data_IF_664733200213
#
_entry.id   IF_664733200213
#
_cell.length_a   1.000
_cell.length_b   1.000
_cell.length_c   1.000
_cell.angle_alpha   90.00
_cell.angle_beta   90.00
_cell.angle_gamma   90.00
#
_symmetry.space_group_name_H-M   'P 1'
#
loop_
_entity.id
_entity.type
_entity.pdbx_description
1 polymer ?
#
# COMPACT_ATOMS: atom_id res chain seq x y z
N UNK A 1 -20.97 -30.97 -4.27
CA UNK A 1 -20.32 -29.57 -5.01
C UNK A 1 -19.30 -28.96 -3.83
N UNK A 2 -18.53 -28.32 -4.14
CA UNK A 2 -18.19 -27.32 -2.79
C UNK A 2 -19.51 -26.45 -2.66
N UNK A 3 -18.84 -25.93 -1.08
CA UNK A 3 -19.95 -25.22 -0.27
C UNK A 3 -20.12 -23.95 -1.22
N UNK A 4 -21.09 -23.17 -1.16
CA UNK A 4 -21.68 -21.81 -1.87
C UNK A 4 -20.84 -20.93 -1.05
N UNK A 5 -20.64 -19.78 -2.05
CA UNK A 5 -20.54 -18.65 -1.55
C UNK A 5 -18.97 -18.66 -0.71
N UNK A 6 -17.66 -19.55 -1.24
CA UNK A 6 -17.00 -19.03 -0.63
C UNK A 6 -15.99 -18.04 -1.05
N UNK A 7 -14.90 -17.49 0.08
CA UNK A 7 -14.09 -16.16 -0.16
C UNK A 7 -12.93 -16.57 -0.43
N UNK A 8 -12.04 -16.32 -1.69
CA UNK A 8 -10.84 -16.60 -1.64
C UNK A 8 -9.85 -15.02 -1.42
N UNK A 9 -9.22 -15.05 -1.08
CA UNK A 9 -7.99 -13.84 -0.91
C UNK A 9 -6.84 -14.47 -1.34
N UNK A 10 -6.02 -13.60 -2.21
CA UNK A 10 -4.74 -13.96 -2.41
C UNK A 10 -4.49 -12.45 -2.23
N UNK A 11 -2.92 -12.13 -2.98
CA UNK A 11 -1.63 -10.86 -2.98
C UNK A 11 -1.53 -10.30 -4.11
N UNK A 12 -2.02 -9.63 -4.82
CA UNK A 12 -1.32 -9.31 -5.85
C UNK A 12 0.05 -9.32 -6.37
N UNK A 13 -0.50 -10.21 -7.52
CA UNK A 13 1.39 -10.95 -8.19
C UNK A 13 1.12 -12.61 -7.89
N UNK A 14 0.28 -12.73 -7.01
CA UNK A 14 0.28 -14.25 -7.05
C UNK A 14 -0.64 -15.18 -7.16
N UNK A 15 -0.91 -16.53 -7.69
CA UNK A 15 -2.02 -17.00 -8.13
C UNK A 15 -3.04 -17.59 -7.48
N UNK A 16 -4.35 -16.83 -7.53
CA UNK A 16 -5.20 -17.46 -7.04
C UNK A 16 -6.03 -18.39 -7.37
N UNK A 17 -6.72 -19.74 -6.81
CA UNK A 17 -7.37 -20.90 -7.43
C UNK A 17 -8.16 -21.06 -6.16
N UNK A 18 -9.37 -20.82 -7.72
CA UNK A 18 -10.45 -20.96 -6.96
C UNK A 18 -11.04 -22.86 -7.48
N UNK A 19 -11.23 -23.24 -6.97
CA UNK A 19 -11.78 -24.84 -6.53
C UNK A 19 -13.20 -24.73 -6.55
N UNK A 20 -13.41 -25.81 -7.47
CA UNK A 20 -14.87 -26.49 -7.86
C UNK A 20 -14.94 -27.59 -7.54
N UNK A 21 -15.49 -28.54 -6.54
CA UNK A 21 -15.47 -30.21 -6.20
C UNK A 21 -16.71 -30.08 -7.10
N UNK A 22 -17.01 -31.24 -7.74
CA UNK A 22 -17.96 -31.48 -8.21
C UNK A 22 -18.25 -32.82 -8.16
N UNK A 23 -19.18 -33.67 -7.96
CA UNK A 23 -19.59 -35.30 -8.13
C UNK A 23 -20.52 -35.51 -8.56
N UNK A 24 -20.90 -36.60 -9.26
CA UNK A 24 -21.37 -37.72 -10.33
C UNK A 24 -22.01 -36.55 -11.22
N UNK A 25 -20.80 -36.23 -11.89
CA UNK A 25 -21.15 -35.66 -13.20
C UNK A 25 -21.16 -36.80 -14.72
N UNK A 26 -22.71 -36.80 -15.14
CA UNK A 26 -22.78 -37.31 -16.42
C UNK A 26 -22.05 -36.85 -17.51
N UNK A 27 -21.49 -38.21 -18.17
CA UNK A 27 -20.30 -38.03 -19.40
C UNK A 27 -20.66 -36.69 -20.05
N UNK A 28 -21.85 -36.23 -20.32
CA UNK A 28 -22.12 -35.16 -20.97
C UNK A 28 -22.10 -33.87 -20.51
N UNK A 29 -21.85 -33.84 -19.27
CA UNK A 29 -21.92 -32.76 -18.65
C UNK A 29 -20.92 -32.20 -18.69
N UNK A 30 -20.48 -30.62 -18.43
CA UNK A 30 -19.41 -29.99 -18.45
C UNK A 30 -19.09 -29.18 -17.32
N UNK A 31 -17.76 -28.74 -16.74
CA UNK A 31 -17.43 -27.65 -15.86
C UNK A 31 -17.25 -26.58 -16.51
N UNK A 32 -17.95 -25.07 -16.17
CA UNK A 32 -17.93 -24.01 -17.28
C UNK A 32 -17.19 -23.19 -15.69
N UNK A 33 -16.21 -22.45 -15.98
CA UNK A 33 -16.17 -20.75 -15.07
C UNK A 33 -16.40 -19.88 -15.61
N UNK A 34 -17.17 -18.97 -15.12
CA UNK A 34 -17.80 -17.64 -15.89
C UNK A 34 -17.13 -16.71 -14.89
N UNK A 35 -17.12 -15.50 -15.19
CA UNK A 35 -16.97 -13.81 -14.59
C UNK A 35 -18.06 -13.12 -14.42
N UNK A 36 -18.67 -13.07 -13.51
CA UNK A 36 -20.36 -12.83 -12.96
C UNK A 36 -20.65 -11.74 -13.34
N UNK A 37 -19.84 -10.48 -13.03
CA UNK A 37 -19.44 -8.77 -13.49
C UNK A 37 -20.26 -8.73 -14.91
N UNK A 38 -19.56 -9.20 -15.95
CA UNK A 38 -19.85 -9.31 -17.28
C UNK A 38 -20.38 -10.19 -18.01
N UNK A 39 -20.49 -11.39 -17.21
CA UNK A 39 -21.13 -12.62 -17.89
C UNK A 39 -20.34 -13.52 -18.52
N UNK A 40 -18.76 -12.81 -18.81
CA UNK A 40 -17.89 -13.36 -19.28
C UNK A 40 -17.74 -15.15 -18.95
N UNK A 41 -17.11 -15.99 -20.45
CA UNK A 41 -16.90 -17.28 -20.19
C UNK A 41 -15.93 -17.33 -20.43
N UNK A 42 -14.91 -18.06 -18.78
CA UNK A 42 -13.10 -18.07 -18.63
C UNK A 42 -12.92 -19.50 -19.70
N UNK A 43 -13.56 -20.70 -18.84
CA UNK A 43 -13.64 -21.81 -19.50
C UNK A 43 -14.86 -22.81 -19.56
N UNK A 44 -14.77 -23.56 -20.14
CA UNK A 44 -15.23 -24.87 -20.98
C UNK A 44 -14.89 -26.07 -20.37
N UNK A 45 -14.60 -26.97 -19.15
CA UNK A 45 -14.29 -28.30 -19.64
C UNK A 45 -12.87 -27.82 -19.07
N UNK A 46 -11.82 -28.45 -19.54
CA UNK A 46 -10.19 -28.06 -19.90
C UNK A 46 -9.91 -26.91 -20.44
N UNK A 47 -10.87 -26.49 -21.47
CA UNK A 47 -10.90 -25.63 -22.43
C UNK A 47 -10.93 -23.91 -21.92
N UNK A 48 -9.32 -23.05 -22.21
CA UNK A 48 -10.15 -21.92 -22.05
C UNK A 48 -10.47 -20.66 -23.31
N UNK A 49 -11.61 -20.14 -22.75
CA UNK A 49 -12.09 -19.20 -23.64
C UNK A 49 -11.75 -17.70 -23.91
N UNK A 50 -11.58 -17.38 -22.53
CA UNK A 50 -11.03 -15.95 -22.23
C UNK A 50 -9.61 -15.92 -23.24
N UNK A 51 -9.48 -14.40 -23.53
CA UNK A 51 -8.26 -14.01 -24.46
C UNK A 51 -6.92 -13.66 -23.16
N UNK A 52 -7.44 -13.67 -21.96
CA UNK A 52 -6.40 -13.49 -20.96
C UNK A 52 -5.31 -14.62 -20.38
N UNK A 53 -4.59 -15.11 -21.01
CA UNK A 53 -3.26 -15.91 -20.91
C UNK A 53 -3.61 -16.51 -19.38
N UNK A 54 -3.67 -15.78 -18.57
CA UNK A 54 -3.23 -16.06 -16.35
C UNK A 54 -4.62 -16.44 -16.61
N UNK A 55 -6.07 -17.04 -17.02
CA UNK A 55 -6.87 -17.84 -16.55
C UNK A 55 -6.55 -19.40 -16.99
N UNK A 56 -6.16 -19.87 -16.06
CA UNK A 56 -6.07 -21.43 -16.63
C UNK A 56 -6.68 -22.50 -15.45
N UNK A 57 -7.35 -23.47 -16.56
CA UNK A 57 -7.63 -24.62 -15.98
C UNK A 57 -7.27 -25.51 -15.23
N UNK A 58 -7.31 -26.67 -14.03
CA UNK A 58 -6.53 -27.83 -13.71
C UNK A 58 -8.38 -28.69 -13.39
N UNK A 59 -7.73 -29.92 -13.89
CA UNK A 59 -8.61 -31.09 -13.39
C UNK A 59 -7.91 -31.92 -12.49
N UNK A 60 -8.71 -32.20 -11.43
CA UNK A 60 -7.51 -33.55 -10.67
C UNK A 60 -8.56 -34.49 -10.41
N UNK A 61 -8.46 -35.62 -11.04
CA UNK A 61 -8.93 -37.03 -10.64
C UNK A 61 -9.48 -37.32 -9.55
N UNK A 62 -8.38 -37.28 -8.58
CA UNK A 62 -8.76 -38.10 -7.24
C UNK A 62 -9.17 -36.87 -6.34
N UNK A 63 -9.40 -36.04 -6.80
CA UNK A 63 -10.55 -35.16 -5.77
C UNK A 63 -11.96 -34.71 -6.43
N UNK A 64 -12.08 -35.20 -7.69
CA UNK A 64 -12.89 -34.66 -8.59
C UNK A 64 -13.04 -33.20 -8.85
N UNK A 65 -11.56 -31.87 -8.90
CA UNK A 65 -11.75 -30.67 -8.61
C UNK A 65 -11.75 -29.86 -10.21
N UNK A 66 -12.27 -29.22 -10.22
CA UNK A 66 -11.73 -28.01 -11.65
C UNK A 66 -11.74 -26.66 -10.63
N UNK A 67 -10.58 -26.98 -10.55
CA UNK A 67 -9.94 -25.49 -10.01
C UNK A 67 -9.30 -24.56 -11.15
N UNK A 68 -9.96 -23.19 -11.11
CA UNK A 68 -9.74 -22.08 -12.13
C UNK A 68 -8.39 -21.30 -11.27
N UNK A 69 -7.44 -21.42 -12.02
CA UNK A 69 -6.18 -20.35 -11.83
C UNK A 69 -5.54 -18.89 -12.11
N UNK A 70 -5.97 -18.20 -11.49
CA UNK A 70 -5.34 -16.42 -12.13
C UNK A 70 -4.28 -16.26 -11.77
N UNK A 71 -3.30 -16.30 -12.93
CA UNK A 71 -2.57 -15.71 -12.66
C UNK A 71 -1.84 -14.26 -12.11
N UNK A 72 -0.94 -14.29 -11.52
CA UNK A 72 -0.22 -12.48 -11.57
C UNK A 72 -1.49 -12.25 -11.09
N UNK A 73 -2.56 -11.79 -10.07
CA UNK A 73 -3.60 -11.38 -9.52
C UNK A 73 -3.36 -10.05 -9.45
N UNK A 74 -4.48 -9.61 -10.44
CA UNK A 74 -4.66 -8.03 -10.32
C UNK A 74 -6.11 -7.39 -9.30
N UNK A 75 -5.68 -6.34 -8.79
CA UNK A 75 -6.98 -5.98 -8.22
C UNK A 75 -8.12 -5.87 -9.02
N UNK A 76 -8.21 -5.38 -10.18
CA UNK A 76 -9.12 -5.72 -10.93
C UNK A 76 -9.69 -7.42 -11.55
N UNK A 77 -9.59 -7.97 -11.24
CA UNK A 77 -9.39 -9.79 -11.23
C UNK A 77 -10.58 -9.98 -9.87
N UNK A 78 -10.47 -9.09 -9.16
CA UNK A 78 -11.26 -9.41 -8.04
C UNK A 78 -12.96 -9.09 -8.17
N UNK A 79 -13.66 -10.00 -7.74
CA UNK A 79 -14.65 -10.13 -7.75
C UNK A 79 -15.83 -11.64 -8.00
N UNK A 80 -16.83 -11.77 -8.32
CA UNK A 80 -17.80 -12.90 -8.13
C UNK A 80 -17.08 -13.75 -9.34
N UNK A 81 -17.16 -14.75 -9.00
CA UNK A 81 -16.38 -16.20 -9.84
C UNK A 81 -17.96 -17.28 -9.90
N UNK A 82 -18.04 -17.88 -11.28
CA UNK A 82 -19.28 -19.13 -10.76
C UNK A 82 -18.68 -20.22 -11.65
N UNK A 83 -18.85 -21.23 -10.78
CA UNK A 83 -18.30 -22.64 -11.58
C UNK A 83 -19.99 -23.13 -11.60
N UNK A 84 -20.37 -23.38 -13.12
CA UNK A 84 -21.31 -23.94 -13.51
C UNK A 84 -21.00 -25.19 -14.06
N UNK A 85 -22.32 -26.07 -13.58
CA UNK A 85 -22.09 -27.49 -14.82
C UNK A 85 -23.13 -27.21 -15.53
N UNK A 86 -23.54 -27.89 -16.26
CA UNK A 86 -23.89 -27.63 -17.52
C UNK A 86 -25.41 -29.15 -17.38
N UNK A 87 -26.40 -29.26 -16.10
CA UNK A 87 -27.32 -29.72 -15.63
C UNK A 87 -28.37 -29.36 -16.44
N UNK A 88 -29.52 -30.41 -16.02
CA UNK A 88 -30.66 -29.42 -16.78
C UNK A 88 -31.60 -29.76 -15.30
N UNK A 89 -32.08 -28.26 -14.35
CA UNK A 89 -31.35 -27.16 -14.73
C UNK A 89 -30.13 -27.12 -14.69
N UNK A 90 -29.23 -25.71 -14.98
CA UNK A 90 -28.22 -25.49 -14.66
C UNK A 90 -27.60 -25.07 -13.15
N UNK A 91 -26.78 -25.38 -12.42
CA UNK A 91 -26.28 -25.79 -11.23
C UNK A 91 -24.77 -24.71 -11.20
N UNK A 92 -25.04 -24.02 -10.65
CA UNK A 92 -23.90 -23.26 -10.08
C UNK A 92 -23.11 -22.93 -8.95
N UNK A 93 -22.22 -23.08 -8.71
CA UNK A 93 -21.64 -22.57 -7.30
C UNK A 93 -20.17 -20.88 -7.17
N UNK A 94 -20.65 -20.65 -6.53
CA UNK A 94 -20.27 -19.09 -6.34
C UNK A 94 -19.00 -18.91 -5.28
N UNK A 95 -18.17 -18.23 -5.57
CA UNK A 95 -16.70 -17.65 -5.48
C UNK A 95 -16.27 -16.24 -5.34
N UNK A 96 -16.31 -15.55 -4.37
CA UNK A 96 -15.47 -14.53 -4.42
C UNK A 96 -14.12 -14.67 -4.22
N UNK A 97 -13.39 -13.95 -5.04
CA UNK A 97 -12.12 -13.78 -5.08
C UNK A 97 -11.84 -12.26 -4.37
N UNK A 98 -11.05 -11.91 -3.81
CA UNK A 98 -10.80 -10.82 -2.76
C UNK A 98 -8.89 -10.44 -2.97
N UNK A 99 -8.26 -9.49 -4.20
CA UNK A 99 -7.19 -9.72 -4.39
C UNK A 99 -6.64 -8.22 -3.38
N UNK A 100 -5.52 -8.42 -2.56
CA UNK A 100 -5.30 -6.94 -1.55
C UNK A 100 -3.91 -7.02 -1.98
N UNK A 101 -3.63 -5.82 -1.62
CA UNK A 101 -2.21 -5.16 -1.89
C UNK A 101 -1.46 -5.40 -0.61
N UNK A 102 -0.67 -5.67 -0.03
CA UNK A 102 0.25 -6.03 1.47
C UNK A 102 0.82 -4.57 1.42
N UNK A 103 1.07 -3.97 2.46
CA UNK A 103 2.03 -2.63 2.08
C UNK A 103 2.63 -2.38 3.89
N UNK A 104 3.61 -1.92 3.60
CA UNK A 104 4.33 -1.61 4.86
C UNK A 104 3.81 -0.48 5.79
N UNK A 105 4.38 0.10 6.73
CA UNK A 105 3.69 1.24 7.58
C UNK A 105 4.93 1.82 8.24
N UNK A 106 5.81 2.63 8.77
CA UNK A 106 6.49 2.83 9.15
C UNK A 106 5.91 3.93 10.73
N UNK A 107 6.00 3.76 11.29
CA UNK A 107 5.28 4.33 12.72
C UNK A 107 6.30 5.91 13.20
N UNK A 108 5.43 6.88 13.10
CA UNK A 108 5.71 7.90 13.89
C UNK A 108 5.87 9.06 12.94
N UNK A 109 4.69 8.99 11.73
CA UNK A 109 4.36 10.17 10.76
C UNK A 109 5.84 9.80 9.60
N UNK A 110 5.42 10.85 8.41
CA UNK A 110 6.44 10.88 7.18
C UNK A 110 7.94 11.26 7.43
N UNK A 111 7.68 12.21 8.52
CA UNK A 111 9.16 13.07 8.95
C UNK A 111 8.93 12.81 10.72
N UNK A 112 10.78 12.84 10.88
CA UNK A 112 10.89 12.41 12.60
C UNK A 112 11.95 13.18 12.38
N UNK A 113 12.47 14.17 13.97
CA UNK A 113 13.17 14.58 14.37
C UNK A 113 14.17 14.33 15.21
N UNK A 114 15.11 14.05 15.34
CA UNK A 114 16.24 13.32 16.93
C UNK A 114 17.41 13.64 17.06
N UNK A 115 17.97 13.93 18.06
CA UNK A 115 18.26 14.79 18.64
C UNK A 115 20.20 14.24 17.72
N UNK A 116 20.92 14.90 18.53
CA UNK A 116 21.95 14.58 17.63
C UNK A 116 22.75 13.66 18.84
N UNK A 117 23.96 12.75 18.67
CA UNK A 117 24.15 11.46 19.29
C UNK A 117 22.76 10.90 20.52
N UNK A 118 21.59 10.96 20.16
CA UNK A 118 20.96 9.92 20.58
C UNK A 118 20.34 8.89 19.44
N UNK A 119 19.69 7.88 19.88
CA UNK A 119 19.44 6.65 19.41
C UNK A 119 18.35 7.21 18.45
N UNK A 120 17.98 6.43 17.24
CA UNK A 120 16.82 6.39 16.97
C UNK A 120 16.43 5.06 16.88
N UNK A 121 14.60 4.94 16.61
CA UNK A 121 14.30 3.24 16.21
C UNK A 121 13.34 3.35 15.38
N UNK A 122 13.45 2.86 14.09
CA UNK A 122 12.36 2.92 13.20
C UNK A 122 11.83 1.26 13.14
N UNK A 123 10.51 1.32 13.32
CA UNK A 123 9.74 0.20 13.04
C UNK A 123 8.70 0.04 12.15
N UNK A 124 8.86 -0.77 11.39
CA UNK A 124 8.45 -1.00 10.07
C UNK A 124 7.36 -1.97 9.88
N UNK A 125 6.24 -2.24 10.09
CA UNK A 125 4.97 -2.88 9.99
C UNK A 125 3.95 -3.68 8.28
N UNK A 126 4.14 -4.71 8.34
CA UNK A 126 3.56 -4.96 7.03
C UNK A 126 2.54 -5.50 7.28
N UNK A 127 1.28 -5.08 6.44
CA UNK A 127 -0.45 -4.95 6.91
C UNK A 127 -0.84 -5.44 5.93
N UNK A 128 -1.96 -6.22 5.65
CA UNK A 128 -2.94 -6.89 4.63
C UNK A 128 -1.58 -8.49 3.89
N UNK A 129 -0.97 -8.62 4.49
CA UNK A 129 -0.39 -10.11 3.79
C UNK A 129 -0.82 -11.28 3.94
N UNK A 130 -0.83 -11.94 3.18
CA UNK A 130 -1.09 -13.67 2.85
C UNK A 130 -0.37 -14.16 3.11
N UNK A 131 0.89 -14.33 2.71
CA UNK A 131 1.93 -14.70 3.23
C UNK A 131 3.07 -13.30 3.57
N UNK A 132 3.86 -13.82 4.64
CA UNK A 132 5.19 -13.18 5.26
C UNK A 132 6.00 -12.84 4.55
N UNK A 133 6.80 -11.78 4.52
CA UNK A 133 7.60 -11.44 3.21
C UNK A 133 9.15 -12.51 4.08
N UNK A 134 9.62 -12.91 2.76
CA UNK A 134 10.76 -13.43 2.71
C UNK A 134 11.85 -12.61 3.64
N UNK A 135 11.85 -11.73 2.88
CA UNK A 135 12.93 -10.19 4.00
C UNK A 135 12.52 -9.13 3.43
N UNK A 136 13.19 -7.91 4.45
CA UNK A 136 12.55 -6.87 4.16
C UNK A 136 14.35 -6.36 4.83
N UNK A 137 13.76 -5.45 3.65
CA UNK A 137 15.51 -4.21 3.31
C UNK A 137 15.17 -3.39 3.56
N UNK A 138 16.22 -2.50 4.61
CA UNK A 138 16.40 -1.01 4.96
C UNK A 138 17.23 -0.39 3.85
N UNK A 139 16.57 0.74 3.34
CA UNK A 139 17.79 1.21 2.81
C UNK A 139 17.78 2.92 3.18
N UNK A 140 18.90 3.56 3.14
CA UNK A 140 19.36 5.13 3.27
C UNK A 140 19.22 5.70 2.02
N UNK A 141 18.63 6.83 1.89
CA UNK A 141 18.38 6.98 0.46
C UNK A 141 18.44 6.19 -0.52
N UNK A 142 19.20 5.59 -1.38
CA UNK A 142 19.11 4.77 -2.64
C UNK A 142 19.49 3.75 -2.12
N UNK A 143 20.71 3.50 -1.05
CA UNK A 143 21.58 3.09 -0.81
C UNK A 143 21.19 1.81 0.29
N UNK A 144 21.19 0.27 0.11
CA UNK A 144 20.80 -0.27 0.62
C UNK A 144 22.08 -0.30 2.20
N UNK A 145 21.18 -0.62 3.27
CA UNK A 145 22.47 -0.16 4.99
C UNK A 145 22.45 -1.84 5.18
N UNK A 146 24.01 -1.54 4.73
CA UNK A 146 24.49 -2.96 5.45
C UNK A 146 25.19 -2.49 6.72
N UNK A 147 23.96 -3.39 7.76
CA UNK A 147 24.19 -3.64 8.82
C UNK A 147 24.83 -4.69 9.99
N UNK A 148 25.95 -5.32 8.58
CA UNK A 148 26.92 -6.29 9.49
C UNK A 148 28.24 -5.85 9.55
N UNK A 149 28.34 -5.08 8.55
CA UNK A 149 29.29 -3.80 8.83
C UNK A 149 29.79 -2.38 9.93
N UNK A 150 28.29 -2.31 10.09
CA UNK A 150 28.41 -1.24 11.12
C UNK A 150 27.55 -1.65 13.05
N UNK A 151 28.70 -1.65 13.66
CA UNK A 151 28.22 -2.02 14.74
C UNK A 151 27.15 -0.82 15.65
N UNK A 152 26.64 0.38 14.93
CA UNK A 152 25.64 1.35 15.32
C UNK A 152 24.36 0.59 15.04
N UNK A 153 24.38 0.11 13.91
CA UNK A 153 22.88 -0.30 13.28
C UNK A 153 22.65 -1.39 13.56
N UNK A 154 21.30 -1.75 14.38
CA UNK A 154 21.20 -3.57 14.24
C UNK A 154 19.67 -3.67 13.59
N UNK A 155 19.47 -4.36 12.91
CA UNK A 155 18.24 -4.68 12.44
C UNK A 155 17.34 -5.75 13.01
N UNK A 156 16.44 -6.12 13.58
CA UNK A 156 15.61 -7.09 13.77
C UNK A 156 14.27 -7.44 13.00
N UNK A 157 14.64 -8.50 12.53
CA UNK A 157 13.06 -8.90 11.61
C UNK A 157 12.36 -9.64 12.59
N UNK A 158 11.14 -9.95 12.29
CA UNK A 158 10.08 -10.52 12.77
C UNK A 158 9.19 -11.08 11.88
N UNK A 159 8.01 -11.63 12.26
CA UNK A 159 7.05 -12.28 11.72
C UNK A 159 5.88 -10.99 11.41
N UNK A 160 6.20 -10.25 10.04
CA UNK A 160 5.14 -8.96 9.41
C UNK A 160 5.95 -8.04 9.81
N UNK A 161 6.85 -7.50 10.52
CA UNK A 161 8.05 -6.83 11.30
C UNK A 161 9.12 -6.72 11.09
N UNK A 162 9.67 -5.12 10.83
CA UNK A 162 11.09 -4.62 10.97
C UNK A 162 11.35 -3.98 11.26
N UNK A 163 13.04 -3.81 12.44
CA UNK A 163 12.85 -2.98 13.46
C UNK A 163 14.21 -2.51 13.19
N UNK A 164 14.39 -1.06 12.63
CA UNK A 164 15.97 -0.70 12.21
C UNK A 164 16.33 0.36 13.48
N UNK A 165 17.70 0.01 14.26
CA UNK A 165 17.57 0.43 15.37
C UNK A 165 19.27 1.25 14.77
N UNK A 166 19.37 2.73 14.72
CA UNK A 166 20.69 3.41 14.89
C UNK A 166 21.21 4.08 16.43
N UNK A 167 22.06 3.77 16.75
CA UNK A 167 22.89 4.42 17.86
C UNK A 167 24.10 5.76 17.65
N UNK A 168 23.70 6.32 18.64
CA UNK A 168 24.67 7.28 18.54
C UNK A 168 24.82 8.17 17.15
N UNK A 169 23.12 8.60 16.85
CA UNK A 169 23.21 9.18 15.76
C UNK A 169 24.02 10.85 15.24
N UNK A 170 24.26 10.89 13.85
CA UNK A 170 25.45 12.10 13.45
C UNK A 170 24.02 12.88 12.51
N UNK A 171 24.90 13.97 12.27
CA UNK A 171 23.89 14.29 11.01
C UNK A 171 24.21 13.81 9.83
N UNK A 172 25.09 13.11 9.59
CA UNK A 172 24.94 11.98 8.14
C UNK A 172 24.09 11.21 8.11
N UNK A 173 23.38 10.92 9.45
CA UNK A 173 22.56 9.59 9.49
C UNK A 173 20.86 10.25 8.81
N UNK A 174 20.94 12.00 8.66
CA UNK A 174 19.81 12.55 8.24
C UNK A 174 19.17 12.20 6.61
N UNK A 175 18.01 11.85 6.42
CA UNK A 175 17.52 11.69 4.90
C UNK A 175 16.50 10.42 4.99
N UNK A 176 16.26 10.03 4.01
CA UNK A 176 15.29 9.10 3.74
C UNK A 176 15.47 7.46 3.80
N UNK A 177 14.58 7.20 5.02
CA UNK A 177 14.79 5.52 5.02
C UNK A 177 13.09 4.82 4.81
N UNK A 178 13.77 4.05 3.72
CA UNK A 178 12.87 3.02 3.32
C UNK A 178 12.79 1.51 3.58
N UNK A 179 11.56 1.44 4.30
CA UNK A 179 11.53 -0.37 4.31
C UNK A 179 10.86 -0.89 3.07
N UNK A 180 11.51 -1.75 2.71
CA UNK A 180 11.05 -2.64 1.29
C UNK A 180 10.84 -3.97 1.60
N UNK A 181 9.75 -4.27 1.85
CA UNK A 181 9.52 -6.07 1.93
C UNK A 181 9.54 -6.85 0.35
N UNK A 182 10.05 -7.74 0.95
CA UNK A 182 9.91 -8.62 -0.80
C UNK A 182 8.36 -8.63 -1.20
N UNK A 183 7.48 -8.77 -0.68
CA UNK A 183 5.92 -8.99 -1.45
C UNK A 183 4.96 -7.87 -0.66
N UNK A 184 5.40 -6.57 -0.48
CA UNK A 184 5.20 -5.59 -0.33
C UNK A 184 5.01 -4.49 -0.71
N UNK A 185 3.99 -3.26 -0.68
CA UNK A 185 4.51 -1.92 -1.10
C UNK A 185 4.94 -1.46 -0.02
N UNK A 186 6.42 -0.91 -0.45
CA UNK A 186 7.25 0.09 0.73
C UNK A 186 7.05 0.93 1.11
N UNK A 187 7.09 1.45 2.26
CA UNK A 187 7.00 2.41 3.16
C UNK A 187 8.57 3.69 3.57
N UNK A 188 8.34 4.73 3.45
CA UNK A 188 9.97 5.41 3.74
C UNK A 188 9.31 6.58 4.62
N UNK A 189 10.50 7.15 5.70
CA UNK A 189 10.19 8.12 6.44
C UNK A 189 11.83 9.06 6.44
N UNK A 190 11.13 10.67 6.63
CA UNK A 190 12.33 11.50 6.47
C UNK A 190 12.34 11.54 8.14
N UNK A 191 14.29 11.29 8.19
CA UNK A 191 14.33 11.33 9.25
C UNK A 191 15.59 12.88 9.46
N UNK A 192 15.64 13.57 10.25
CA UNK A 192 15.98 15.02 10.64
C UNK A 192 17.02 14.60 12.05
N UNK A 193 18.36 14.80 11.93
CA UNK A 193 18.90 14.90 12.77
C UNK A 193 19.44 16.68 13.37
N UNK A 194 18.46 16.74 14.24
CA UNK A 194 18.85 18.04 14.84
C UNK A 194 19.81 18.46 16.13
N UNK A 195 20.75 19.29 16.26
CA UNK A 195 21.70 19.91 17.20
C UNK A 195 20.76 20.46 18.39
N UNK A 196 20.80 20.30 19.93
CA UNK A 196 20.09 20.79 20.69
C UNK A 196 20.19 21.94 20.71
N UNK A 197 20.44 22.69 20.24
CA UNK A 197 20.36 24.39 20.77
C UNK A 197 19.08 24.63 20.16
N UNK A 198 18.47 25.55 20.90
CA UNK A 198 16.78 25.70 20.75
C UNK A 198 16.90 27.03 19.70
N UNK A 199 15.86 26.93 18.63
CA UNK A 199 15.23 27.15 17.90
C UNK A 199 14.97 28.82 17.65
N UNK A 200 16.49 29.80 17.99
CA UNK A 200 16.40 30.95 18.36
C UNK A 200 15.77 31.67 16.57
N UNK A 201 14.81 31.92 16.67
CA UNK A 201 14.22 32.33 15.34
C UNK A 201 12.34 32.74 15.65
N UNK A 202 11.46 32.51 16.25
CA UNK A 202 10.49 32.84 16.56
C UNK A 202 10.18 34.64 16.85
N UNK A 203 10.50 35.32 15.84
CA UNK A 203 10.49 36.83 15.32
C UNK A 203 9.91 37.66 16.60
N UNK A 204 10.95 38.69 16.41
CA UNK A 204 10.42 40.07 17.58
C UNK A 204 9.64 40.50 16.35
N UNK A 205 8.42 40.47 17.29
CA UNK A 205 7.06 41.66 17.02
C UNK A 205 7.43 42.74 17.79
N UNK A 206 8.40 43.85 17.46
CA UNK A 206 8.43 45.13 17.85
C UNK A 206 7.51 45.98 17.16
N UNK A 207 6.19 45.94 17.76
CA UNK A 207 5.73 46.45 17.18
C UNK A 207 5.66 48.23 18.25
N UNK A 208 6.48 49.33 16.96
CA UNK A 208 6.48 50.22 17.56
C UNK A 208 5.32 51.04 17.38
N UNK A 209 4.50 51.45 18.62
CA UNK A 209 3.60 52.39 18.92
C UNK A 209 3.87 53.38 17.74
N UNK A 210 3.52 53.87 16.73
CA UNK A 210 3.07 54.98 15.87
C UNK A 210 1.76 56.10 15.92
N UNK A 211 2.45 56.79 17.29
CA UNK A 211 1.77 58.13 17.44
C UNK A 211 1.40 59.29 16.52
N UNK A 212 0.30 59.00 15.61
CA UNK A 212 -0.19 60.08 15.49
C UNK A 212 -0.64 61.47 15.96
N UNK A 213 0.68 62.18 15.61
CA UNK A 213 0.04 63.32 15.79
C UNK A 213 -0.20 64.29 14.87
N UNK A 214 -1.91 64.68 14.58
CA UNK A 214 -2.04 65.78 13.58
C UNK A 214 -1.99 67.04 14.15
N UNK A 215 -1.39 68.14 13.20
CA UNK A 215 -0.21 69.08 13.57
C UNK A 215 -1.16 70.03 12.09
N UNK A 216 -2.48 70.81 12.28
CA UNK A 216 -2.71 71.35 10.84
C UNK A 216 -2.35 72.89 11.63
N UNK A 217 -1.45 73.33 10.46
CA UNK A 217 -0.87 74.79 10.70
C UNK A 217 -1.66 75.28 9.14
N UNK A 218 -2.10 76.35 9.42
CA UNK A 218 -2.85 77.10 7.94
C UNK A 218 -1.85 77.60 6.71
N UNK A 219 -2.47 77.82 5.85
CA UNK A 219 -1.87 78.47 4.56
C UNK A 219 -3.25 79.29 4.07
N UNK A 220 -3.49 80.57 4.34
CA UNK A 220 -3.89 81.57 3.63
C UNK A 220 -3.41 81.80 2.06
N UNK A 221 -4.26 81.82 1.41
CA UNK A 221 -4.04 82.86 -0.07
C UNK A 221 -5.22 83.43 -0.88
N UNK A 222 -5.68 84.58 -0.86
CA UNK A 222 -5.94 85.18 -1.32
C UNK A 222 -6.51 85.14 -2.67
N UNK A 223 -8.17 85.44 -2.78
CA UNK A 223 -8.76 85.34 -4.46
C UNK A 223 -9.43 86.62 -4.14
N UNK A 224 -9.37 87.96 -4.66
CA UNK A 224 -10.31 89.20 -4.57
C UNK A 224 -11.01 89.06 -5.71
N UNK A 225 -12.18 89.55 -5.24
CA UNK A 225 -13.03 90.45 -6.39
C UNK A 225 -13.74 90.30 -7.81
N UNK A 226 -14.66 90.12 -7.73
CA UNK A 226 -15.21 90.15 -9.22
C UNK A 226 -17.08 91.23 -8.33
N UNK A 227 -16.79 92.43 -9.36
CA UNK A 227 -17.87 93.27 -9.00
C UNK A 227 -18.87 93.17 -9.63
N UNK A 228 -20.87 92.71 -9.48
CA UNK A 228 -21.70 93.68 -10.07
C UNK A 228 -23.12 93.01 -9.13
#
# INVERSE_FOLDING_TARGET
MTNNNTVVTVQVGTTAALRCQVFDVAEHETVSWIRRRDHHLITVGANTYSNDERFQVTYSEKTQDWTLHVRYAQPHDAGVYECQLSAHPPIGVITTLNVIEAVAEIGGGPERYVQIGSSVQLTCTIKHFTEPPTYVFWYHAEHMINYDSNKRITVVNRLGESELRISQVTKADSGNYTCQPANARPAFVSLHIITGETPAAMQRASATEVQYRLSITLLSSLLALVAL
#
